data_IF_852435734285
#
_entry.id   IF_852435734285
#
_cell.length_a   1.000
_cell.length_b   1.000
_cell.length_c   1.000
_cell.angle_alpha   90.00
_cell.angle_beta   90.00
_cell.angle_gamma   90.00
#
_symmetry.space_group_name_H-M   'P 1'
#
loop_
_entity.id
_entity.type
_entity.pdbx_description
1 polymer ?
#
# COMPACT_ATOMS: atom_id res chain seq x y z
N UNK A 1 -17.52 -4.49 -2.30
CA UNK A 1 -16.08 -4.24 -1.06
C UNK A 1 -16.06 -2.91 -0.45
N UNK A 2 -16.80 -1.85 -0.95
CA UNK A 2 -16.70 -0.36 -0.82
C UNK A 2 -17.06 -0.11 0.80
N UNK A 3 -17.99 -0.44 0.82
CA UNK A 3 -19.49 -0.39 1.89
C UNK A 3 -18.51 -1.13 3.46
N UNK A 4 -17.89 -2.62 3.13
CA UNK A 4 -17.04 -3.27 4.10
C UNK A 4 -16.12 -2.66 4.56
N UNK A 5 -15.14 -1.55 3.41
CA UNK A 5 -13.71 -1.23 4.48
C UNK A 5 -14.25 0.04 4.96
N UNK A 6 -15.36 1.05 4.53
CA UNK A 6 -15.71 1.93 5.31
C UNK A 6 -16.33 2.13 6.57
N UNK A 7 -16.49 0.64 6.94
CA UNK A 7 -17.38 0.32 8.08
C UNK A 7 -16.33 -0.24 9.10
N UNK A 8 -15.42 -0.82 8.33
CA UNK A 8 -14.18 -0.78 9.15
C UNK A 8 -13.48 0.00 9.55
N UNK A 9 -12.81 -0.67 11.08
CA UNK A 9 -12.32 0.33 12.35
C UNK A 9 -11.20 1.21 11.58
N UNK A 10 -10.81 2.32 12.12
CA UNK A 10 -9.73 3.14 11.84
C UNK A 10 -8.03 2.41 12.87
N UNK A 11 -7.52 2.08 11.84
CA UNK A 11 -6.16 1.48 12.47
C UNK A 11 -5.09 2.23 13.07
N UNK A 12 -5.24 3.30 12.63
CA UNK A 12 -4.06 4.76 13.30
C UNK A 12 -2.66 4.60 12.22
N UNK A 13 -2.22 4.48 12.95
CA UNK A 13 -0.35 4.61 12.06
C UNK A 13 0.49 3.01 12.63
N UNK A 14 0.38 2.44 11.51
CA UNK A 14 1.57 1.02 11.21
C UNK A 14 2.66 0.75 10.78
N UNK A 15 3.15 -0.43 10.61
CA UNK A 15 4.55 -0.40 9.67
C UNK A 15 4.16 -1.87 8.76
N UNK A 16 4.26 -1.30 7.81
CA UNK A 16 4.37 -2.79 6.73
C UNK A 16 5.53 -3.19 7.23
N UNK A 17 5.34 -4.64 7.07
CA UNK A 17 6.72 -5.58 7.59
C UNK A 17 6.97 -6.90 6.50
N UNK A 18 7.44 -7.48 6.01
CA UNK A 18 7.89 -8.47 5.43
C UNK A 18 8.16 -9.96 6.64
N UNK A 19 7.53 -10.77 6.71
CA UNK A 19 7.35 -11.69 7.84
C UNK A 19 8.22 -12.54 8.16
N UNK A 20 9.61 -12.36 7.09
CA UNK A 20 10.53 -13.52 6.83
C UNK A 20 11.49 -12.55 7.49
N UNK A 21 11.87 -11.07 7.39
CA UNK A 21 12.77 -10.35 7.25
C UNK A 21 13.17 -10.74 9.15
N UNK A 22 14.59 -10.15 9.20
CA UNK A 22 15.10 -10.34 10.07
C UNK A 22 15.89 -9.19 11.12
N UNK A 23 15.03 -8.16 9.92
CA UNK A 23 15.58 -6.74 10.25
C UNK A 23 15.27 -5.49 9.20
N UNK A 24 13.73 -5.19 10.14
CA UNK A 24 13.38 -5.45 11.23
C UNK A 24 13.07 -6.53 11.70
N UNK A 25 13.14 -7.15 12.71
CA UNK A 25 12.17 -8.28 13.09
C UNK A 25 10.63 -7.98 14.07
N UNK A 26 9.40 -8.46 13.11
CA UNK A 26 8.56 -7.74 13.59
C UNK A 26 8.53 -8.57 15.04
N UNK A 27 8.60 -9.05 15.28
CA UNK A 27 8.67 -9.55 16.75
C UNK A 27 9.61 -8.96 18.03
N UNK A 28 10.48 -8.04 17.81
CA UNK A 28 11.49 -7.50 17.93
C UNK A 28 10.33 -5.88 18.54
N UNK A 29 9.39 -5.52 17.00
CA UNK A 29 8.95 -4.36 17.20
C UNK A 29 7.83 -4.06 17.82
N UNK A 30 7.28 -5.59 18.04
CA UNK A 30 6.04 -5.47 19.01
C UNK A 30 6.73 -5.61 20.58
N UNK A 31 7.92 -6.54 20.87
CA UNK A 31 8.01 -6.69 22.36
C UNK A 31 8.38 -5.28 22.64
N UNK A 32 9.32 -4.78 21.88
CA UNK A 32 9.95 -3.40 22.76
C UNK A 32 9.66 -2.01 21.94
N UNK A 33 8.59 -1.85 20.91
CA UNK A 33 8.12 -0.17 20.56
C UNK A 33 6.24 -0.43 20.13
N UNK A 34 6.20 -1.48 20.68
CA UNK A 34 4.41 -1.61 20.89
C UNK A 34 3.76 -0.24 20.90
N UNK A 35 4.17 0.28 21.51
CA UNK A 35 3.40 1.64 21.81
C UNK A 35 4.04 2.83 20.20
N UNK A 36 4.77 2.56 19.85
CA UNK A 36 5.38 3.56 18.76
C UNK A 36 4.36 3.35 17.42
N UNK A 37 3.51 2.11 17.44
CA UNK A 37 2.84 1.88 15.88
C UNK A 37 1.15 1.52 16.15
N UNK A 38 0.29 1.68 15.74
CA UNK A 38 -0.90 0.71 16.29
C UNK A 38 -1.38 -0.54 15.83
N UNK A 39 -0.71 -0.59 14.21
CA UNK A 39 -1.18 -1.80 13.55
C UNK A 39 0.15 -2.32 12.84
N UNK A 40 -0.16 -3.66 12.49
CA UNK A 40 0.93 -4.17 11.47
C UNK A 40 0.36 -4.10 10.12
N UNK A 41 0.91 -3.75 8.75
CA UNK A 41 0.53 -3.93 7.91
C UNK A 41 1.60 -5.46 7.34
N UNK A 42 1.13 -6.85 7.16
CA UNK A 42 1.85 -7.94 7.50
C UNK A 42 1.95 -8.25 5.31
N UNK A 43 3.33 -8.31 5.09
CA UNK A 43 3.55 -9.10 3.73
C UNK A 43 4.30 -9.55 3.63
N UNK A 44 4.85 -10.80 2.69
CA UNK A 44 5.06 -12.33 2.58
C UNK A 44 5.96 -12.49 1.06
N UNK A 45 6.41 -11.73 0.90
CA UNK A 45 7.71 -11.51 -0.84
C UNK A 45 6.48 -12.70 -1.89
N UNK A 46 5.12 -12.31 -1.69
CA UNK A 46 4.77 -13.30 -2.60
C UNK A 46 4.98 -15.27 -2.17
N UNK A 47 5.66 -15.27 -1.25
CA UNK A 47 5.41 -16.95 -0.82
C UNK A 47 4.61 -16.83 0.55
N UNK A 48 2.72 -17.14 -0.23
CA UNK A 48 1.88 -17.84 0.72
C UNK A 48 2.36 -19.37 1.36
N UNK A 49 2.71 -19.72 0.33
CA UNK A 49 2.86 -21.19 1.16
C UNK A 49 3.17 -21.24 2.41
N UNK A 50 4.56 -20.23 3.19
CA UNK A 50 5.11 -20.89 4.39
C UNK A 50 4.93 -20.01 5.52
N UNK A 51 3.34 -19.56 5.34
CA UNK A 51 3.23 -18.27 6.16
C UNK A 51 2.15 -18.48 7.28
N UNK A 52 1.94 -20.04 7.58
CA UNK A 52 1.52 -20.02 8.70
C UNK A 52 2.29 -20.13 10.23
N UNK A 53 3.41 -20.24 10.22
CA UNK A 53 4.12 -20.52 11.71
C UNK A 53 4.33 -18.81 11.81
N UNK A 54 5.05 -17.92 10.88
CA UNK A 54 5.13 -16.41 10.68
C UNK A 54 3.66 -15.79 11.45
N UNK A 55 3.27 -15.77 10.97
CA UNK A 55 1.89 -15.14 11.17
C UNK A 55 1.04 -15.55 12.50
N UNK A 56 0.95 -16.97 13.04
CA UNK A 56 1.21 -17.40 14.02
C UNK A 56 2.00 -16.68 15.52
N UNK A 57 2.33 -15.96 15.03
CA UNK A 57 3.70 -14.92 15.72
C UNK A 57 3.03 -13.88 16.33
N UNK A 58 2.31 -13.87 15.52
CA UNK A 58 1.77 -12.01 15.61
C UNK A 58 0.46 -12.29 16.75
N UNK A 59 0.84 -11.60 18.22
CA UNK A 59 -0.50 -11.90 18.45
C UNK A 59 -1.61 -11.42 18.48
N UNK A 60 -2.43 -12.13 18.84
CA UNK A 60 -4.04 -11.94 18.75
C UNK A 60 -4.48 -10.37 19.15
N UNK A 61 -3.89 -9.34 19.99
CA UNK A 61 -4.43 -8.17 20.36
C UNK A 61 -3.38 -7.30 19.21
N UNK A 62 -2.72 -7.44 18.55
CA UNK A 62 -1.56 -6.74 17.56
C UNK A 62 -2.62 -6.43 16.48
N UNK A 63 -3.29 -5.03 16.26
CA UNK A 63 -4.07 -5.09 14.80
C UNK A 63 -3.73 -5.69 13.58
N UNK A 64 -3.98 -6.18 12.63
CA UNK A 64 -2.89 -5.95 10.96
C UNK A 64 -4.06 -6.46 10.11
N UNK A 65 -3.29 -5.39 9.09
CA UNK A 65 -4.12 -5.53 7.56
C UNK A 65 -2.97 -6.47 6.69
N UNK A 66 -3.24 -7.05 5.09
CA UNK A 66 -2.51 -7.80 4.89
C UNK A 66 -2.09 -7.59 3.18
N UNK A 67 -0.98 -7.06 2.89
CA UNK A 67 -0.69 -6.82 1.79
C UNK A 67 0.03 -7.94 1.02
N UNK A 68 -0.74 -8.05 -0.13
CA UNK A 68 -0.54 -9.48 -1.04
C UNK A 68 -0.13 -8.80 -2.51
N UNK A 69 0.48 -10.20 -2.95
CA UNK A 69 1.07 -9.77 -4.15
C UNK A 69 1.29 -11.14 -4.96
N UNK A 70 1.15 -10.75 -6.02
CA UNK A 70 0.96 -11.51 -7.57
C UNK A 70 -0.38 -12.06 -8.29
N UNK A 71 -1.39 -11.14 -7.35
CA UNK A 71 -2.92 -10.95 -8.05
C UNK A 71 -3.03 -10.32 -9.42
N UNK A 72 -2.23 -9.89 -9.81
CA UNK A 72 -2.00 -8.73 -11.07
C UNK A 72 -2.92 -8.21 -11.91
N UNK A 73 -3.33 -7.22 -10.89
CA UNK A 73 -4.84 -7.03 -11.19
C UNK A 73 -5.47 -6.72 -12.71
N UNK A 74 -3.93 -5.76 -12.94
CA UNK A 74 -4.11 -5.48 -13.79
C UNK A 74 -3.42 -6.16 -15.60
N UNK A 75 -3.24 -7.09 -15.35
CA UNK A 75 -3.12 -8.07 -16.25
C UNK A 75 -4.13 -8.30 -17.45
N UNK A 76 -4.14 -8.65 -18.33
CA UNK A 76 -4.81 -8.85 -19.27
C UNK A 76 -6.00 -9.86 -19.34
N UNK A 77 -5.60 -11.09 -18.57
CA UNK A 77 -6.19 -11.76 -17.49
C UNK A 77 -6.62 -12.04 -16.34
N UNK A 78 -7.26 -12.48 -15.99
CA UNK A 78 -7.13 -13.33 -14.57
C UNK A 78 -5.89 -13.87 -14.39
N UNK A 79 -4.74 -13.71 -13.06
CA UNK A 79 -3.64 -14.69 -12.64
C UNK A 79 -4.25 -16.11 -12.39
N UNK A 80 -3.62 -16.55 -12.22
CA UNK A 80 -3.90 -18.19 -11.91
C UNK A 80 -4.37 -18.65 -10.90
N UNK A 81 -5.13 -19.91 -10.37
CA UNK A 81 -5.76 -20.32 -9.27
C UNK A 81 -4.92 -20.23 -7.89
N UNK A 82 -3.51 -20.54 -7.89
CA UNK A 82 -2.59 -20.49 -7.04
C UNK A 82 -2.44 -19.15 -6.26
N UNK A 83 -2.19 -17.83 -6.46
CA UNK A 83 -1.89 -16.68 -5.75
C UNK A 83 -3.27 -16.50 -5.00
N UNK A 84 -4.00 -16.82 -5.86
CA UNK A 84 -5.64 -16.52 -5.48
C UNK A 84 -6.04 -17.34 -4.49
N UNK A 85 -5.65 -18.92 -3.89
CA UNK A 85 -5.91 -19.40 -3.14
C UNK A 85 -5.07 -19.20 -2.19
N UNK A 86 -3.91 -18.75 -2.14
CA UNK A 86 -2.77 -18.33 -1.40
C UNK A 86 -3.39 -17.12 -0.80
N UNK A 87 -3.68 -15.72 -1.29
CA UNK A 87 -4.29 -14.79 -0.94
C UNK A 87 -5.73 -14.97 0.17
N UNK A 88 -6.68 -15.97 -0.42
CA UNK A 88 -7.54 -16.51 0.67
C UNK A 88 -7.30 -17.34 1.89
N UNK A 89 -6.00 -18.19 1.93
CA UNK A 89 -5.58 -19.00 3.31
C UNK A 89 -5.25 -17.70 3.71
N UNK A 90 -4.69 -17.03 3.46
CA UNK A 90 -3.85 -15.79 4.05
C UNK A 90 -4.71 -14.71 4.96
N UNK A 91 -6.35 -14.52 4.43
CA UNK A 91 -7.10 -13.65 4.64
C UNK A 91 -7.92 -14.86 5.62
N UNK A 92 -7.88 -16.08 5.80
CA UNK A 92 -8.84 -16.55 7.04
C UNK A 92 -7.53 -17.08 7.89
N UNK A 93 -6.01 -17.03 7.53
CA UNK A 93 -5.36 -16.49 8.66
C UNK A 93 -5.29 -15.43 10.14
N UNK A 94 -5.00 -14.16 8.90
CA UNK A 94 -5.05 -12.68 9.63
C UNK A 94 -6.50 -12.03 9.78
N UNK A 95 -6.92 -12.93 9.20
CA UNK A 95 -8.85 -12.03 9.04
C UNK A 95 -8.42 -10.29 9.03
N UNK A 96 -7.98 -10.12 8.44
CA UNK A 96 -7.63 -8.87 8.53
C UNK A 96 -8.61 -7.65 7.93
N UNK A 97 -9.08 -6.50 8.11
CA UNK A 97 -10.13 -5.69 7.49
C UNK A 97 -10.44 -5.68 6.29
N UNK A 98 -8.91 -5.42 5.55
CA UNK A 98 -9.38 -5.28 4.36
C UNK A 98 -7.96 -6.29 3.30
N UNK A 99 -7.15 -6.28 2.18
CA UNK A 99 -6.36 -6.58 2.08
C UNK A 99 -5.83 -5.65 0.69
N UNK A 100 -4.63 -5.43 0.80
CA UNK A 100 -3.90 -4.51 -0.04
C UNK A 100 -3.18 -5.45 -1.81
N UNK A 101 -3.37 -4.80 -2.78
CA UNK A 101 -2.11 -5.54 -3.67
C UNK A 101 -2.47 -4.04 -4.46
N UNK A 102 -1.27 -3.83 -5.68
CA UNK A 102 -1.01 -3.00 -6.00
C UNK A 102 -1.41 -3.22 -7.45
N UNK A 103 -1.35 -2.31 -8.52
CA UNK A 103 -1.79 -2.24 -9.34
C UNK A 103 -0.75 -2.07 -10.51
N UNK A 104 -0.25 -3.05 -10.37
CA UNK A 104 0.95 -3.94 -11.01
C UNK A 104 0.75 -5.38 -11.81
N UNK A 105 1.94 -5.53 -12.74
CA UNK A 105 2.03 -7.14 -13.27
C UNK A 105 3.51 -7.46 -12.75
N UNK A 106 3.28 -8.71 -11.68
CA UNK A 106 4.60 -9.14 -11.39
C UNK A 106 4.78 -10.79 -11.80
N UNK A 107 4.30 -11.15 -12.86
CA UNK A 107 4.19 -11.92 -13.27
C UNK A 107 4.00 -11.95 -14.92
N UNK A 108 5.10 -12.42 -15.49
CA UNK A 108 5.02 -12.80 -17.16
C UNK A 108 5.77 -13.79 -17.60
N UNK A 109 4.33 -14.32 -18.59
CA UNK A 109 4.46 -15.81 -18.88
C UNK A 109 4.87 -16.70 -17.52
N UNK A 110 4.08 -17.00 -16.86
CA UNK A 110 4.04 -17.50 -15.39
C UNK A 110 5.46 -16.97 -15.05
N UNK A 111 6.18 -15.89 -14.70
CA UNK A 111 7.45 -15.83 -14.23
C UNK A 111 7.32 -14.69 -13.70
N UNK A 112 7.56 -14.83 -11.93
CA UNK A 112 7.46 -13.83 -11.16
C UNK A 112 8.75 -12.62 -11.72
N UNK A 113 8.69 -11.71 -11.66
CA UNK A 113 9.76 -10.90 -11.45
C UNK A 113 9.56 -9.34 -10.43
N UNK A 114 10.87 -9.27 -9.77
CA UNK A 114 11.68 -8.54 -8.83
C UNK A 114 10.99 -7.22 -9.20
N UNK A 115 10.64 -6.53 -10.34
CA UNK A 115 9.99 -5.69 -10.84
C UNK A 115 8.78 -5.44 -11.06
N UNK A 116 7.86 -3.56 -10.71
CA UNK A 116 6.51 -3.93 -10.72
C UNK A 116 6.24 -3.97 -12.12
N UNK A 117 5.43 -3.60 -13.25
CA UNK A 117 5.07 -3.56 -14.66
C UNK A 117 3.56 -2.54 -13.97
N UNK A 118 3.90 -1.48 -14.28
CA UNK A 118 2.55 -0.37 -13.76
C UNK A 118 1.65 -0.66 -14.70
N UNK A 119 0.53 -0.13 -14.64
CA UNK A 119 -0.61 -0.32 -15.47
C UNK A 119 -0.44 0.58 -16.59
N UNK A 120 -0.91 0.29 -18.07
CA UNK A 120 -1.14 1.03 -19.05
C UNK A 120 -2.52 1.45 -18.92
N UNK A 121 -2.30 3.36 -18.73
CA UNK A 121 -2.70 3.93 -18.11
C UNK A 121 -4.17 4.09 -19.09
N UNK A 122 -4.91 3.59 -19.61
CA UNK A 122 -5.77 4.08 -20.50
C UNK A 122 -6.75 3.03 -20.24
N UNK A 123 -8.23 3.16 -21.17
CA UNK A 123 -9.54 2.57 -20.98
C UNK A 123 -9.80 0.83 -21.21
N UNK A 124 -9.03 0.76 -21.70
CA UNK A 124 -8.66 -0.92 -21.89
C UNK A 124 -8.14 -1.42 -20.96
N UNK A 125 -7.25 -1.39 -20.12
CA UNK A 125 -6.80 -1.72 -18.86
C UNK A 125 -7.45 -1.62 -17.56
N UNK A 126 -8.01 -0.01 -17.46
CA UNK A 126 -9.21 -0.38 -16.54
C UNK A 126 -10.57 -1.33 -16.87
N UNK A 127 -10.99 -1.63 -18.11
CA UNK A 127 -11.85 -2.45 -17.96
C UNK A 127 -11.36 -4.07 -17.85
N UNK A 128 -10.71 -4.32 -17.96
CA UNK A 128 -9.59 -5.89 -17.46
C UNK A 128 -9.58 -5.82 -15.78
N UNK A 129 -9.60 -4.27 -15.68
CA UNK A 129 -8.68 -4.63 -14.07
C UNK A 129 -9.67 -4.64 -13.34
N UNK A 130 -11.41 -3.80 -13.69
CA UNK A 130 -12.36 -3.78 -13.26
C UNK A 130 -12.66 -5.46 -12.87
N UNK A 131 -12.50 -5.94 -14.09
CA UNK A 131 -13.12 -7.43 -14.35
C UNK A 131 -12.35 -8.28 -13.67
N UNK A 132 -10.84 -8.47 -13.39
CA UNK A 132 -10.17 -9.21 -12.48
C UNK A 132 -10.63 -8.94 -11.33
N UNK A 133 -10.50 -7.60 -10.91
CA UNK A 133 -10.95 -7.25 -9.28
C UNK A 133 -12.21 -7.75 -9.01
N UNK A 134 -13.32 -7.66 -9.78
CA UNK A 134 -14.90 -8.46 -9.43
C UNK A 134 -14.41 -9.45 -9.61
N UNK A 135 -13.55 -10.37 -9.98
CA UNK A 135 -13.57 -12.05 -10.22
C UNK A 135 -12.61 -12.43 -8.43
N UNK A 136 -11.27 -11.64 -8.55
CA UNK A 136 -10.69 -11.66 -7.45
C UNK A 136 -12.10 -11.65 -6.00
N UNK A 137 -12.40 -10.59 -6.21
CA UNK A 137 -13.60 -10.64 -4.47
C UNK A 137 -14.76 -11.82 -4.41
N UNK A 138 -15.14 -12.03 -5.53
CA UNK A 138 -15.95 -13.22 -5.35
C UNK A 138 -15.35 -15.13 -4.91
N UNK A 139 -13.56 -14.92 -5.22
CA UNK A 139 -13.00 -15.95 -4.58
C UNK A 139 -12.13 -15.43 -3.08
N UNK A 140 -11.92 -14.19 -2.80
CA UNK A 140 -11.00 -13.98 -1.44
C UNK A 140 -12.45 -13.72 -0.27
N UNK A 141 -12.61 -14.31 0.91
CA UNK A 141 -13.12 -13.49 1.62
C UNK A 141 -13.53 -12.91 2.29
N UNK A 142 -12.41 -11.30 1.92
CA UNK A 142 -11.88 -10.35 2.25
C UNK A 142 -12.30 -9.50 1.43
N UNK A 143 -11.94 -8.05 1.63
CA UNK A 143 -11.95 -6.46 0.97
C UNK A 143 -10.81 -6.64 0.17
N UNK A 144 -10.64 -6.66 -1.24
CA UNK A 144 -9.03 -6.14 -1.57
C UNK A 144 -9.40 -4.63 -2.37
N UNK A 145 -7.92 -4.30 -1.68
CA UNK A 145 -8.27 -2.60 -1.93
C UNK A 145 -6.63 -2.35 -3.22
N UNK A 146 -7.20 -2.05 -4.30
CA UNK A 146 -5.80 -1.68 -5.44
C UNK A 146 -5.05 -0.50 -4.90
N UNK A 147 -3.90 -0.31 -4.94
CA UNK A 147 -2.50 0.54 -4.67
C UNK A 147 -2.12 0.63 -6.00
N UNK A 148 -1.51 2.28 -6.05
CA UNK A 148 -0.81 2.64 -6.90
C UNK A 148 0.96 2.09 -7.14
N UNK A 149 1.11 1.32 -7.70
CA UNK A 149 2.42 0.63 -8.42
C UNK A 149 3.37 2.42 -8.52
N UNK A 150 4.77 1.76 -8.06
CA UNK A 150 5.88 2.71 -8.50
C UNK A 150 6.23 2.53 -9.90
N UNK A 151 6.46 4.16 -10.47
CA UNK A 151 6.58 4.63 -11.72
C UNK A 151 8.23 4.80 -12.20
N UNK A 152 8.79 3.97 -13.11
CA UNK A 152 9.79 4.12 -13.55
C UNK A 152 9.48 4.46 -14.90
N UNK A 153 8.65 4.64 -16.03
CA UNK A 153 8.07 4.90 -16.90
C UNK A 153 6.20 5.14 -16.96
N UNK A 154 5.93 5.75 -17.53
CA UNK A 154 4.22 6.00 -17.57
C UNK A 154 3.96 5.76 -19.19
N UNK A 155 2.64 4.51 -19.82
CA UNK A 155 2.35 4.58 -20.62
C UNK A 155 0.88 4.91 -20.79
N UNK A 156 0.20 5.47 -21.72
CA UNK A 156 -0.89 5.17 -21.87
C UNK A 156 -1.72 6.85 -21.85
N UNK A 157 -2.68 7.09 -22.42
CA UNK A 157 -3.32 8.82 -22.89
C UNK A 157 -4.54 9.15 -21.27
N UNK A 158 -4.66 8.22 -20.32
CA UNK A 158 -5.02 9.14 -19.01
C UNK A 158 -3.95 8.86 -17.57
N UNK A 159 -4.07 10.26 -16.95
CA UNK A 159 -3.59 10.15 -15.96
C UNK A 159 -4.21 9.24 -15.04
N UNK A 160 -2.53 8.95 -14.00
CA UNK A 160 -2.56 7.98 -13.30
C UNK A 160 -4.18 8.18 -12.13
N UNK A 161 -4.38 9.28 -11.57
CA UNK A 161 -5.85 9.27 -10.48
C UNK A 161 -7.15 9.20 -11.38
N UNK A 162 -7.01 9.94 -12.43
CA UNK A 162 -8.31 8.94 -13.68
C UNK A 162 -8.17 7.76 -13.37
N UNK A 163 -7.40 6.89 -14.22
CA UNK A 163 -7.44 5.59 -13.74
C UNK A 163 -8.04 4.78 -12.66
N UNK A 164 -7.25 4.91 -11.51
CA UNK A 164 -7.84 4.73 -10.52
C UNK A 164 -9.36 5.16 -9.70
N UNK A 165 -9.69 6.44 -10.19
CA UNK A 165 -11.21 6.52 -9.94
C UNK A 165 -12.10 5.54 -10.61
N UNK A 166 -11.45 5.31 -12.12
CA UNK A 166 -12.74 4.38 -12.63
C UNK A 166 -12.52 3.16 -12.31
N UNK A 167 -11.18 2.64 -12.32
CA UNK A 167 -11.16 1.06 -11.02
C UNK A 167 -12.14 1.00 -10.36
N UNK A 168 -11.34 2.06 -9.03
CA UNK A 168 -12.51 2.01 -7.82
C UNK A 168 -13.81 2.31 -8.09
N UNK A 169 -14.59 2.67 -8.43
CA UNK A 169 -15.79 2.96 -8.89
C UNK A 169 -16.44 1.64 -9.92
N UNK A 170 -15.56 1.21 -10.68
CA UNK A 170 -16.14 0.59 -11.56
C UNK A 170 -16.10 -1.01 -10.96
N UNK A 171 -15.20 -1.32 -10.18
CA UNK A 171 -14.55 -2.19 -9.30
C UNK A 171 -15.56 -2.46 -7.66
N UNK A 172 -16.26 -1.21 -7.26
CA UNK A 172 -16.79 -0.67 -6.24
C UNK A 172 -16.16 -0.91 -4.65
N UNK A 173 -14.69 -0.76 -5.08
CA UNK A 173 -13.76 -0.45 -3.56
C UNK A 173 -13.22 0.52 -3.38
N UNK A 174 -12.38 0.16 -2.15
CA UNK A 174 -11.72 1.60 -1.78
C UNK A 174 -10.27 1.70 -2.72
N UNK A 175 -8.96 2.47 -2.19
CA UNK A 175 -7.79 2.57 -2.76
C UNK A 175 -6.92 2.78 -1.43
N UNK A 176 -5.99 2.00 -1.86
CA UNK A 176 -4.68 2.53 -1.20
C UNK A 176 -3.84 3.83 -1.71
N UNK A 177 -3.37 4.80 -1.43
CA UNK A 177 -2.64 5.93 -1.95
C UNK A 177 -0.89 5.74 -1.68
N UNK A 178 0.03 4.87 -2.31
CA UNK A 178 1.16 5.54 -1.99
C UNK A 178 1.70 6.81 -2.41
N UNK A 179 2.24 6.91 -1.25
CA UNK A 179 2.92 8.96 -1.77
C UNK A 179 4.06 8.95 -2.29
N UNK A 180 5.09 7.92 -2.46
CA UNK A 180 5.99 7.67 -3.11
C UNK A 180 6.40 7.39 -4.49
N UNK A 181 4.90 6.39 -4.70
CA UNK A 181 4.59 6.06 -5.98
C UNK A 181 3.69 7.12 -6.56
N UNK A 182 2.89 7.99 -6.07
CA UNK A 182 2.41 8.91 -6.83
C UNK A 182 3.42 10.01 -7.08
N UNK A 183 4.54 10.55 -6.44
CA UNK A 183 6.40 11.34 -6.45
C UNK A 183 6.27 10.37 -7.81
N UNK A 184 6.62 9.17 -7.97
CA UNK A 184 7.23 8.30 -8.51
C UNK A 184 6.63 8.63 -10.10
N UNK A 185 5.75 8.46 -10.21
CA UNK A 185 4.87 8.98 -11.52
C UNK A 185 4.61 10.47 -12.14
N UNK A 186 5.00 11.65 -11.28
CA UNK A 186 5.15 12.52 -11.15
C UNK A 186 6.67 12.64 -11.90
N UNK A 187 7.83 11.91 -11.49
CA UNK A 187 8.88 12.47 -12.03
C UNK A 187 8.31 11.60 -13.20
N UNK A 188 8.32 10.63 -13.96
CA UNK A 188 7.68 10.16 -15.27
C UNK A 188 7.37 11.08 -16.32
N UNK A 189 6.28 11.64 -15.84
CA UNK A 189 5.76 12.63 -16.78
C UNK A 189 6.12 13.85 -16.36
N UNK A 190 7.23 14.57 -16.28
CA UNK A 190 8.04 15.36 -16.37
C UNK A 190 7.25 16.76 -15.13
N UNK A 191 6.62 16.39 -14.10
CA UNK A 191 6.26 16.98 -12.88
C UNK A 191 6.72 16.76 -11.56
N UNK A 192 8.24 16.20 -11.34
CA UNK A 192 8.45 15.57 -10.43
C UNK A 192 8.70 16.64 -9.24
N UNK A 193 8.59 18.09 -9.85
CA UNK A 193 8.54 19.08 -8.85
C UNK A 193 7.46 19.63 -8.84
N UNK A 194 6.04 19.06 -8.70
CA UNK A 194 4.72 19.45 -8.40
C UNK A 194 4.28 17.80 -8.11
N UNK A 195 4.68 17.32 -6.88
CA UNK A 195 4.18 15.88 -6.12
C UNK A 195 2.46 15.91 -6.57
N UNK A 196 1.92 17.24 -5.67
CA UNK A 196 0.68 16.91 -5.85
C UNK A 196 -0.81 17.73 -7.09
N UNK A 197 0.13 17.96 -8.28
CA UNK A 197 0.01 18.24 -9.29
C UNK A 197 -1.40 17.20 -9.62
N UNK A 198 -2.50 17.74 -10.10
CA UNK A 198 -3.68 17.30 -10.57
C UNK A 198 -4.11 16.30 -9.42
N UNK A 199 -3.71 16.45 -8.41
CA UNK A 199 -4.61 15.75 -7.07
C UNK A 199 -6.18 15.69 -6.94
N UNK A 200 -6.53 17.04 -7.29
CA UNK A 200 -8.19 17.36 -7.44
C UNK A 200 -8.89 16.52 -8.26
N UNK A 201 -8.08 15.85 -9.18
CA UNK A 201 -8.71 14.39 -9.90
C UNK A 201 -9.03 13.43 -9.06
N UNK A 202 -8.22 12.83 -8.14
CA UNK A 202 -8.33 11.99 -7.55
C UNK A 202 -10.02 12.33 -6.77
N UNK A 203 -10.65 10.98 -6.38
CA UNK A 203 -11.70 11.06 -5.21
C UNK A 203 -11.31 10.67 -4.26
N UNK A 204 -10.78 11.47 -2.89
CA UNK A 204 -10.30 11.58 -2.04
C UNK A 204 -11.07 10.52 -0.88
N UNK A 205 -12.44 10.50 -1.66
CA UNK A 205 -13.27 9.61 -0.23
C UNK A 205 -13.06 7.92 -0.95
N UNK A 206 -12.57 7.89 -1.93
CA UNK A 206 -11.77 6.44 -2.08
C UNK A 206 -10.70 5.82 -1.18
N UNK A 207 -10.12 6.77 -0.95
CA UNK A 207 -8.79 6.56 -0.12
C UNK A 207 -9.08 5.37 1.52
N UNK A 208 -8.81 4.69 1.54
CA UNK A 208 -8.59 3.76 3.01
C UNK A 208 -7.87 4.17 3.47
N UNK A 209 -6.38 3.91 2.34
CA UNK A 209 -5.52 3.60 3.94
C UNK A 209 -3.88 4.51 2.42
N UNK A 210 -2.75 4.96 3.37
CA UNK A 210 -1.91 5.74 2.49
C UNK A 210 -0.81 5.24 2.59
N UNK A 211 0.43 5.04 2.00
CA UNK A 211 1.57 4.00 2.25
C UNK A 211 2.54 5.27 2.21
N UNK A 212 3.31 5.09 2.86
CA UNK A 212 5.21 5.77 2.93
C UNK A 212 6.06 5.14 2.77
N UNK A 213 6.95 5.09 2.16
CA UNK A 213 8.38 4.28 1.98
C UNK A 213 9.35 5.18 2.62
N UNK A 214 10.61 4.98 2.70
CA UNK A 214 12.14 5.70 2.38
C UNK A 214 12.01 5.66 0.97
N UNK A 215 13.10 6.15 0.65
CA UNK A 215 13.34 5.90 -0.93
C UNK A 215 14.66 6.87 -1.28
N UNK A 216 14.92 6.84 -2.59
CA UNK A 216 16.56 7.43 -2.84
C UNK A 216 15.98 7.95 -4.31
N UNK A 217 16.43 9.12 -4.92
CA UNK A 217 16.26 9.80 -6.25
C UNK A 217 17.39 9.41 -7.01
N UNK A 218 17.72 9.09 -8.22
CA UNK A 218 18.42 8.66 -8.89
C UNK A 218 18.44 9.53 -10.29
N UNK A 219 19.64 10.66 -10.06
CA UNK A 219 19.48 11.14 -11.06
C UNK A 219 20.75 10.87 -12.24
N UNK A 220 19.97 10.99 -13.17
CA UNK A 220 20.73 10.70 -14.90
C UNK A 220 20.05 11.83 -16.12
N UNK A 221 21.39 11.38 -17.16
CA UNK A 221 20.86 12.55 -18.43
C UNK A 221 19.69 12.08 -18.83
N UNK A 222 18.97 13.54 -18.66
CA UNK A 222 17.28 13.19 -19.20
C UNK A 222 16.18 13.39 -17.90
N UNK A 223 16.65 12.98 -16.61
CA UNK A 223 15.25 12.92 -15.79
C UNK A 223 16.01 12.76 -13.98
N UNK A 224 14.98 12.34 -13.23
CA UNK A 224 15.15 11.64 -12.05
C UNK A 224 14.46 10.37 -11.76
N UNK A 225 14.92 9.24 -11.19
CA UNK A 225 13.91 8.20 -11.17
C UNK A 225 13.82 8.27 -9.75
N UNK A 226 12.08 7.50 -9.12
CA UNK A 226 11.95 7.51 -8.09
C UNK A 226 12.58 5.47 -7.32
N UNK A 227 13.60 5.50 -7.08
CA UNK A 227 13.98 3.98 -5.99
C UNK A 227 13.26 4.20 -4.76
N UNK A 228 12.34 3.14 -4.36
CA UNK A 228 12.18 2.76 -3.52
C UNK A 228 12.31 1.95 -2.70
N UNK A 229 13.13 2.07 -1.51
CA UNK A 229 14.04 1.36 -1.01
C UNK A 229 13.34 0.93 0.29
N UNK A 230 11.93 1.28 0.34
CA UNK A 230 11.32 0.57 1.48
C UNK A 230 11.93 1.60 2.72
N UNK A 231 12.08 0.34 3.84
CA UNK A 231 12.63 0.82 5.45
C UNK A 231 14.24 1.13 5.27
N UNK A 232 14.84 0.92 3.97
CA UNK A 232 16.47 1.23 3.65
C UNK A 232 16.55 2.50 3.75
N UNK A 233 15.94 3.25 3.02
CA UNK A 233 15.76 5.23 3.10
C UNK A 233 15.72 6.09 3.90
N UNK A 234 15.49 7.46 4.11
CA UNK A 234 14.56 8.04 4.38
C UNK A 234 13.59 8.34 3.70
N UNK A 235 12.27 8.55 4.79
CA UNK A 235 11.10 9.66 3.71
C UNK A 235 11.41 10.27 3.25
N UNK A 236 11.10 10.76 1.77
CA UNK A 236 11.51 11.98 1.24
C UNK A 236 10.10 13.35 1.65
N UNK A 237 10.84 14.53 1.66
CA UNK A 237 9.64 15.23 2.32
C UNK A 237 8.78 15.66 1.59
N UNK A 238 9.12 15.17 -0.01
CA UNK A 238 7.91 14.97 -1.21
C UNK A 238 6.82 14.27 -0.38
N UNK A 239 6.89 12.66 -0.21
CA UNK A 239 6.01 12.19 0.24
C UNK A 239 5.68 12.52 1.23
N UNK A 240 6.39 13.05 2.54
CA UNK A 240 5.64 14.20 3.77
C UNK A 240 4.90 15.01 3.28
N UNK A 241 5.50 15.55 2.16
CA UNK A 241 4.47 16.94 1.88
C UNK A 241 3.06 16.47 1.81
N UNK A 242 3.33 15.52 0.84
CA UNK A 242 1.65 14.97 0.43
C UNK A 242 1.00 14.71 1.27
N UNK A 243 1.42 14.24 2.46
CA UNK A 243 0.83 13.25 3.79
C UNK A 243 0.11 14.24 4.40
N UNK A 244 1.13 15.83 4.89
CA UNK A 244 0.42 17.25 4.90
C UNK A 244 -0.63 17.61 4.10
N UNK A 245 -0.84 17.53 3.13
CA UNK A 245 -1.54 18.48 1.96
C UNK A 245 -2.15 17.41 2.08
N UNK A 246 -2.67 15.93 2.09
CA UNK A 246 -3.80 15.12 1.86
C UNK A 246 -4.65 14.77 3.00
N UNK A 247 -3.71 14.49 4.23
CA UNK A 247 -4.26 13.91 5.20
C UNK A 247 -5.75 14.94 5.91
N UNK A 248 -6.15 16.12 5.92
CA UNK A 248 -7.17 16.91 6.20
C UNK A 248 -8.31 16.25 5.52
N UNK A 249 -7.87 15.81 4.17
CA UNK A 249 -9.10 16.22 2.69
C UNK A 249 -9.46 14.62 2.56
N UNK A 250 -9.08 13.73 3.39
CA UNK A 250 -9.35 12.04 3.37
C UNK A 250 -10.93 11.64 3.99
N UNK A 251 -11.99 11.65 4.11
CA UNK A 251 -12.48 11.77 5.06
C UNK A 251 -12.87 10.00 5.58
N UNK A 252 -12.20 9.09 4.29
CA UNK A 252 -13.02 7.79 4.98
C UNK A 252 -11.39 7.04 5.66
N UNK A 253 -10.07 7.62 5.47
CA UNK A 253 -9.09 6.93 5.59
C UNK A 253 -9.03 6.15 6.83
N UNK A 254 -8.67 4.97 7.03
CA UNK A 254 -8.75 4.30 8.19
C UNK A 254 -6.91 4.00 8.90
N UNK A 255 -6.17 3.84 7.62
CA UNK A 255 -4.97 3.57 7.84
C UNK A 255 -3.74 4.94 7.06
N UNK A 256 -2.18 4.59 8.02
CA UNK A 256 -1.31 5.04 7.32
C UNK A 256 -0.20 4.02 7.70
N UNK A 257 0.64 3.78 6.91
CA UNK A 257 1.58 2.57 6.50
C UNK A 257 2.75 2.83 5.88
N UNK A 258 3.70 2.83 7.23
CA UNK A 258 5.33 2.96 6.99
C UNK A 258 5.69 1.85 6.35
N UNK A 259 6.16 1.49 5.29
CA UNK A 259 6.72 0.54 4.54
C UNK A 259 8.26 0.51 4.97
N UNK A 260 8.36 -0.58 5.98
CA UNK A 260 10.02 -0.69 6.69
C UNK A 260 10.57 -2.09 6.07
N UNK A 261 10.04 -2.76 5.57
CA UNK A 261 10.58 -3.74 4.45
C UNK A 261 12.39 -3.78 4.31
N UNK A 262 13.41 -3.99 5.12
CA UNK A 262 14.90 -3.64 4.80
C UNK A 262 15.47 -2.94 6.07
N UNK A 263 14.29 -2.33 6.50
CA UNK A 263 15.06 -1.39 7.76
C UNK A 263 15.74 -1.50 8.37
N UNK A 264 16.65 -1.05 9.27
CA UNK A 264 16.99 -1.07 11.09
C UNK A 264 15.72 -0.94 11.45
N UNK A 265 15.69 -1.36 12.92
CA UNK A 265 14.56 -1.27 14.08
C UNK A 265 14.71 0.40 14.36
N UNK A 266 16.02 0.84 14.49
CA UNK A 266 15.89 2.22 14.56
C UNK A 266 15.62 3.20 13.46
N UNK A 267 15.70 3.14 12.27
CA UNK A 267 15.15 3.80 11.19
C UNK A 267 13.40 3.50 11.35
N UNK A 268 13.16 2.33 11.20
CA UNK A 268 11.40 1.98 11.51
C UNK A 268 10.75 2.19 12.32
N UNK A 269 11.62 2.58 13.52
CA UNK A 269 10.93 3.52 15.07
C UNK A 269 11.19 4.75 14.56
N UNK A 270 12.14 5.82 13.73
CA UNK A 270 12.61 6.83 13.49
C UNK A 270 11.32 7.30 12.70
N UNK A 271 11.13 6.46 11.65
CA UNK A 271 10.05 7.02 10.10
C UNK A 271 8.61 6.39 11.30
N UNK A 272 8.18 5.95 11.78
CA UNK A 272 6.58 5.38 12.27
C UNK A 272 6.61 6.91 13.83
N UNK A 273 7.71 7.83 14.15
CA UNK A 273 7.66 8.85 15.05
C UNK A 273 7.77 10.10 14.30
N UNK A 274 8.15 10.25 12.93
CA UNK A 274 8.04 11.20 12.28
C UNK A 274 6.63 11.14 11.40
N UNK A 275 6.09 10.55 11.15
CA UNK A 275 4.54 10.10 10.39
C UNK A 275 3.84 10.61 11.96
N UNK A 276 3.85 9.99 12.95
CA UNK A 276 2.90 9.82 14.06
C UNK A 276 2.94 11.61 14.31
N UNK A 277 4.02 12.00 14.63
CA UNK A 277 3.77 14.25 14.88
C UNK A 277 2.99 14.42 13.89
N UNK A 278 3.53 14.15 12.27
CA UNK A 278 2.17 15.03 11.38
C UNK A 278 0.93 14.71 11.57
N UNK A 279 0.46 13.25 12.35
CA UNK A 279 -0.96 12.67 12.17
C UNK A 279 -1.33 12.92 13.69
N UNK A 280 -0.44 13.35 14.84
CA UNK A 280 -0.79 14.37 16.10
C UNK A 280 -1.46 15.63 15.75
N UNK A 281 -0.93 16.38 15.25
CA UNK A 281 -1.06 17.35 14.44
C UNK A 281 -2.42 17.96 13.78
N UNK A 282 -2.69 16.91 12.33
CA UNK A 282 -3.62 17.08 11.76
C UNK A 282 -4.37 16.47 12.09
N UNK A 283 -4.97 15.09 12.85
CA UNK A 283 -5.88 14.16 13.02
C UNK A 283 -5.24 13.65 14.87
N UNK A 284 -5.59 14.32 15.34
CA UNK A 284 -5.34 14.10 16.96
C UNK A 284 -6.22 13.33 17.32
N UNK A 285 -7.36 12.93 16.80
CA UNK A 285 -9.20 12.18 17.35
C UNK A 285 -8.27 10.57 17.26
N UNK A 286 -7.09 10.12 15.84
CA UNK A 286 -6.80 8.80 15.96
C UNK A 286 -5.61 8.43 17.28
N UNK A 287 -4.52 9.31 17.68
CA UNK A 287 -3.49 8.97 18.98
C UNK A 287 -4.61 9.46 20.33
N UNK A 288 -5.85 10.24 20.06
CA UNK A 288 -6.49 10.16 21.76
C UNK A 288 -7.50 9.26 21.75
N UNK A 289 -7.60 8.08 21.00
CA UNK A 289 -8.06 6.94 21.05
C UNK A 289 -7.27 5.77 21.67
N UNK A 290 -5.59 5.35 22.03
CA UNK A 290 -5.22 4.74 22.50
C UNK A 290 -4.74 4.13 23.66
N UNK A 291 -5.82 4.55 24.39
CA UNK A 291 -5.60 4.82 26.15
C UNK A 291 -7.38 4.46 26.31
N UNK A 292 -7.49 3.10 26.52
CA UNK A 292 -8.20 2.19 27.10
C UNK A 292 -8.70 1.31 26.27
N UNK A 293 -8.79 0.29 26.79
CA UNK A 293 -8.85 -0.71 28.89
C UNK A 293 -7.73 -1.50 28.38
#
# INVERSE_FOLDING_TARGET
PFKRVKAAPVMGVGLGIDIFDSQPDFRVLIDKHRGGFDFLEVYSRGDWEHTDDPFAEIPADVPRTYHHEGLDPVGPALCPDGPIEGCAKNQRLLNPPWTVEELAVRHIDGKYTDFFFPAILNKQCVQATVANLKALEKRIPGPLLPENAPYEFAVGDMHLFDFMNEVAHGAECGLVLDLGHVWSYQLCVGKGDQPDDQIERLDLSRIIEVHLAGARIEEYEGGRIYRDLHGAGPIPEESMFLLRELLPKLPNLKAITIEVEDATEAAAVEQAQQVREVVRRLRPAWLEGVHVS
#
